data_IF_849829197646
#
_entry.id   IF_849829197646
#
_cell.length_a   1.000
_cell.length_b   1.000
_cell.length_c   1.000
_cell.angle_alpha   90.00
_cell.angle_beta   90.00
_cell.angle_gamma   90.00
#
_symmetry.space_group_name_H-M   'P 1'
#
loop_
_entity.id
_entity.type
_entity.pdbx_description
1 polymer ?
#
# COMPACT_ATOMS: atom_id res chain seq x y z
N UNK A 1 -5.63 -41.36 54.72
CA UNK A 1 -5.35 -41.35 53.54
C UNK A 1 -5.51 -41.74 52.48
N UNK A 2 -6.33 -40.96 51.73
CA UNK A 2 -6.40 -40.73 50.32
C UNK A 2 -7.23 -39.65 49.76
N UNK A 3 -6.74 -38.85 48.40
CA UNK A 3 -7.83 -38.51 47.85
C UNK A 3 -8.02 -36.59 47.74
N UNK A 4 -8.35 -36.52 46.92
CA UNK A 4 -8.21 -35.89 45.51
C UNK A 4 -7.20 -34.44 45.27
N UNK A 5 -6.36 -34.39 44.42
CA UNK A 5 -6.13 -32.95 43.71
C UNK A 5 -6.26 -33.04 43.15
N UNK A 6 -7.26 -32.29 42.79
CA UNK A 6 -8.26 -31.99 41.29
C UNK A 6 -7.05 -30.39 40.68
N UNK A 7 -6.60 -30.62 39.85
CA UNK A 7 -6.02 -29.60 38.76
C UNK A 7 -7.13 -29.51 37.88
N UNK A 8 -7.63 -28.53 38.47
CA UNK A 8 -8.39 -27.41 36.82
C UNK A 8 -7.67 -27.24 35.91
N UNK A 9 -7.35 -27.92 34.35
CA UNK A 9 -6.97 -27.34 33.26
C UNK A 9 -7.90 -26.20 32.81
N UNK A 10 -7.49 -25.13 33.33
CA UNK A 10 -7.73 -24.35 31.70
C UNK A 10 -7.36 -24.46 30.76
N UNK A 11 -8.13 -24.63 30.17
CA UNK A 11 -8.03 -24.96 28.37
C UNK A 11 -8.55 -23.75 27.61
N UNK A 12 -7.74 -22.51 28.03
CA UNK A 12 -7.45 -21.47 26.98
C UNK A 12 -7.77 -21.19 25.60
N UNK A 13 -8.85 -21.50 25.10
CA UNK A 13 -9.30 -21.29 23.59
C UNK A 13 -8.61 -19.79 23.58
N UNK A 14 -7.38 -20.02 22.71
CA UNK A 14 -6.98 -18.96 22.01
C UNK A 14 -7.63 -18.77 20.82
N UNK A 15 -8.62 -17.81 20.41
CA UNK A 15 -9.51 -17.27 18.82
C UNK A 15 -8.21 -16.77 18.54
N UNK A 16 -7.47 -17.84 17.41
CA UNK A 16 -6.48 -16.80 16.17
C UNK A 16 -7.60 -16.06 15.52
N UNK A 17 -7.49 -15.10 15.72
CA UNK A 17 -7.95 -13.83 14.78
C UNK A 17 -7.02 -14.41 13.45
N UNK A 18 -8.48 -14.58 12.31
CA UNK A 18 -8.02 -14.50 11.20
C UNK A 18 -7.57 -13.18 10.84
N UNK A 19 -6.10 -13.34 10.16
CA UNK A 19 -5.45 -12.34 9.96
C UNK A 19 -6.32 -11.06 8.72
N UNK A 20 -7.12 -10.09 9.48
CA UNK A 20 -7.51 -9.27 8.97
C UNK A 20 -5.89 -8.63 8.58
N UNK A 21 -6.24 -8.11 7.41
CA UNK A 21 -4.56 -6.95 6.73
C UNK A 21 -4.60 -6.09 8.62
N UNK A 22 -3.97 -6.26 8.91
CA UNK A 22 -3.33 -5.06 10.34
C UNK A 22 -3.22 -4.00 8.91
N UNK A 23 -4.17 -2.77 9.57
CA UNK A 23 -4.06 -1.94 8.29
C UNK A 23 -2.55 -1.10 8.34
N UNK A 24 -2.38 -1.40 6.66
CA UNK A 24 -1.31 -1.19 5.99
C UNK A 24 -0.86 0.59 6.85
N UNK A 25 0.38 0.47 7.71
CA UNK A 25 0.54 1.60 8.09
C UNK A 25 1.68 2.48 7.09
N UNK A 26 1.48 3.91 7.25
CA UNK A 26 2.66 4.71 6.28
C UNK A 26 2.60 5.89 7.15
N UNK A 27 4.13 6.49 6.98
CA UNK A 27 4.60 7.82 7.62
C UNK A 27 5.89 8.30 6.88
N UNK A 28 6.22 9.56 7.06
CA UNK A 28 7.46 10.03 6.71
C UNK A 28 8.02 10.27 8.18
N UNK A 29 9.23 10.07 8.44
CA UNK A 29 10.47 10.23 9.53
C UNK A 29 10.88 11.10 9.50
N UNK A 30 11.77 11.99 9.71
CA UNK A 30 12.70 12.68 9.69
C UNK A 30 13.44 12.35 11.02
N UNK A 31 14.77 11.67 10.34
CA UNK A 31 15.92 11.44 11.41
C UNK A 31 17.42 12.75 11.10
N UNK A 32 17.76 12.86 12.32
CA UNK A 32 18.82 13.80 12.28
C UNK A 32 19.29 13.49 13.61
N UNK A 33 20.18 14.56 13.92
CA UNK A 33 21.65 14.42 14.56
C UNK A 33 21.13 15.14 15.94
N UNK A 34 20.42 15.58 17.06
CA UNK A 34 20.41 15.86 17.91
C UNK A 34 21.97 16.43 18.55
N UNK A 35 21.39 17.81 19.70
CA UNK A 35 22.39 18.47 20.38
C UNK A 35 23.87 17.60 20.45
N UNK A 36 23.54 16.50 21.40
CA UNK A 36 24.28 15.82 21.91
C UNK A 36 24.77 14.05 21.03
N UNK A 37 24.93 14.89 19.55
CA UNK A 37 25.56 13.55 18.64
C UNK A 37 24.75 12.41 18.40
N UNK A 38 23.77 12.39 19.09
CA UNK A 38 22.82 11.20 18.83
C UNK A 38 21.43 11.51 17.71
N UNK A 39 21.03 10.33 17.01
CA UNK A 39 20.39 10.16 15.68
C UNK A 39 18.96 9.85 16.84
N UNK A 40 17.94 11.52 16.29
CA UNK A 40 16.70 11.65 16.81
C UNK A 40 15.70 10.87 15.30
N UNK A 41 14.86 10.27 15.73
CA UNK A 41 13.62 10.34 14.67
C UNK A 41 12.20 11.01 15.25
N UNK A 42 12.03 11.54 14.35
CA UNK A 42 9.93 12.31 14.64
C UNK A 42 9.50 12.32 13.58
N UNK A 43 8.42 11.69 13.50
CA UNK A 43 7.15 11.33 12.35
C UNK A 43 6.76 12.90 12.23
N UNK A 44 7.06 13.30 10.93
CA UNK A 44 6.50 14.77 10.24
C UNK A 44 5.11 14.61 9.30
N UNK A 45 5.61 13.23 8.72
CA UNK A 45 3.73 13.03 8.16
C UNK A 45 3.21 11.73 8.96
N UNK A 46 2.04 11.86 8.87
CA UNK A 46 1.13 10.32 9.16
C UNK A 46 0.25 10.38 7.99
N UNK A 47 -0.54 9.03 8.29
CA UNK A 47 -1.72 8.73 7.23
C UNK A 47 -3.27 10.17 7.33
N UNK A 48 -3.47 10.72 8.57
CA UNK A 48 -4.53 11.73 8.79
C UNK A 48 -3.58 13.02 7.96
N UNK A 49 -2.52 13.06 8.20
CA UNK A 49 -1.90 14.55 7.85
C UNK A 49 -2.25 14.69 6.05
N UNK A 50 -2.51 13.60 5.42
CA UNK A 50 -2.31 13.59 3.65
C UNK A 50 -4.14 13.93 3.40
N UNK A 51 -4.09 14.43 2.10
CA UNK A 51 -5.36 14.80 1.52
C UNK A 51 -5.65 14.20 0.58
N UNK A 52 -4.31 13.94 -0.43
CA UNK A 52 -4.65 12.76 -1.30
C UNK A 52 -3.11 11.93 -1.55
N UNK A 53 -3.11 10.92 -1.78
CA UNK A 53 -2.06 9.71 -2.41
C UNK A 53 -1.96 9.37 -3.95
N UNK A 54 -0.96 9.35 -4.67
CA UNK A 54 -1.64 8.74 -6.30
C UNK A 54 0.22 8.14 -5.95
N UNK A 55 0.31 6.81 -6.81
CA UNK A 55 0.97 5.84 -7.49
C UNK A 55 1.94 7.25 -8.91
N UNK A 56 2.92 6.86 -9.00
CA UNK A 56 3.53 8.02 -9.82
C UNK A 56 5.16 7.09 -9.97
N UNK A 57 5.37 8.32 -11.44
CA UNK A 57 6.87 7.68 -11.31
C UNK A 57 7.59 9.19 -11.46
N UNK A 58 8.87 9.15 -10.57
CA UNK A 58 9.72 9.79 -10.25
C UNK A 58 10.53 10.66 -11.33
N UNK A 59 10.90 11.45 -11.48
CA UNK A 59 11.50 12.26 -12.47
C UNK A 59 12.86 11.53 -13.27
N UNK A 60 13.35 10.63 -12.49
CA UNK A 60 14.61 9.36 -12.83
C UNK A 60 13.88 8.20 -13.40
N UNK A 61 12.48 8.28 -13.46
CA UNK A 61 12.09 7.16 -13.85
C UNK A 61 11.41 6.05 -12.89
N UNK A 62 12.23 6.31 -11.57
CA UNK A 62 11.80 5.18 -10.40
C UNK A 62 10.24 5.29 -10.31
N UNK A 63 9.76 4.93 -8.79
CA UNK A 63 8.44 4.39 -8.44
C UNK A 63 8.21 5.57 -7.27
N UNK A 64 7.41 5.77 -7.45
CA UNK A 64 7.38 7.03 -6.17
C UNK A 64 5.69 7.20 -5.74
N UNK A 65 4.93 7.94 -4.90
CA UNK A 65 3.92 8.70 -4.64
C UNK A 65 3.76 10.08 -4.30
N UNK A 66 3.02 10.61 -5.59
CA UNK A 66 2.49 12.16 -5.09
C UNK A 66 1.73 11.94 -3.92
N UNK A 67 2.24 13.24 -2.92
CA UNK A 67 1.22 13.04 -1.84
C UNK A 67 0.78 14.66 -1.47
N UNK A 68 -0.34 14.68 -1.59
CA UNK A 68 -0.94 16.34 -1.17
C UNK A 68 -1.08 16.15 0.77
N UNK A 69 -0.83 17.37 1.39
CA UNK A 69 -1.07 17.05 2.75
C UNK A 69 -2.12 18.04 2.88
N UNK A 70 -2.64 17.86 4.03
CA UNK A 70 -4.10 18.62 4.38
C UNK A 70 -3.04 19.84 4.81
N UNK A 71 -3.81 21.41 5.06
CA UNK A 71 -3.22 22.50 5.16
C UNK A 71 -2.63 22.54 6.97
N UNK A 72 -3.52 21.36 8.01
CA UNK A 72 -2.91 21.06 9.34
C UNK A 72 -1.56 20.33 8.77
N UNK A 73 -1.58 18.98 8.12
CA UNK A 73 -0.19 18.24 7.88
C UNK A 73 0.74 19.41 7.19
N UNK A 74 0.79 20.31 6.62
CA UNK A 74 1.60 20.93 6.03
C UNK A 74 2.10 21.51 6.49
N UNK A 75 1.77 22.68 7.74
CA UNK A 75 1.92 23.59 8.74
C UNK A 75 2.74 22.66 9.39
N UNK A 76 2.14 21.44 9.72
CA UNK A 76 2.61 20.35 10.80
C UNK A 76 4.31 19.60 10.40
N UNK A 77 4.30 19.81 9.16
CA UNK A 77 5.29 19.03 8.56
C UNK A 77 6.37 20.07 8.26
N UNK A 78 6.22 21.52 7.81
CA UNK A 78 7.27 22.42 8.19
C UNK A 78 7.72 22.61 9.40
N UNK A 79 7.09 23.30 10.18
CA UNK A 79 7.14 23.80 11.71
C UNK A 79 7.87 22.48 12.18
N UNK A 80 7.99 21.39 11.66
CA UNK A 80 8.82 19.98 12.61
C UNK A 80 10.34 20.40 11.76
N UNK A 81 10.20 20.54 10.55
CA UNK A 81 11.39 20.51 10.00
C UNK A 81 12.39 21.70 10.45
N UNK A 82 11.69 22.62 10.28
CA UNK A 82 12.45 23.88 10.86
C UNK A 82 13.19 23.97 11.80
N UNK A 83 12.29 23.44 13.17
CA UNK A 83 12.80 23.08 14.37
C UNK A 83 13.75 21.98 14.62
N UNK A 84 14.08 21.22 13.64
CA UNK A 84 14.99 19.87 13.82
C UNK A 84 16.05 20.42 12.91
N UNK A 85 15.78 21.45 12.30
CA UNK A 85 17.14 21.78 11.79
C UNK A 85 17.07 21.21 10.35
N UNK A 86 16.42 21.29 9.10
CA UNK A 86 16.49 20.43 7.78
C UNK A 86 16.92 21.32 7.05
N UNK A 87 16.29 22.68 7.19
CA UNK A 87 16.43 24.13 6.48
C UNK A 87 17.69 24.49 6.53
N UNK A 88 18.15 24.51 7.60
CA UNK A 88 19.81 25.06 8.06
C UNK A 88 20.34 25.04 6.91
N UNK A 89 21.97 25.97 6.39
CA UNK A 89 22.68 25.49 5.74
C UNK A 89 23.44 24.01 5.85
N UNK A 90 23.46 23.16 4.66
CA UNK A 90 24.55 22.43 4.81
C UNK A 90 23.60 21.30 5.34
N UNK A 91 22.14 21.17 6.10
CA UNK A 91 21.30 20.02 6.30
C UNK A 91 21.17 19.59 4.85
N UNK A 92 20.60 20.26 4.37
CA UNK A 92 19.87 19.66 2.95
C UNK A 92 21.02 19.15 2.00
N UNK A 93 20.66 17.69 1.34
CA UNK A 93 21.20 16.89 0.92
C UNK A 93 22.30 16.42 1.92
N UNK A 94 22.23 16.35 3.56
CA UNK A 94 22.66 15.48 4.51
C UNK A 94 22.77 14.28 4.16
N UNK A 95 22.20 13.54 3.89
CA UNK A 95 21.54 12.29 3.65
C UNK A 95 22.57 11.91 3.07
N UNK A 96 23.36 10.59 3.59
CA UNK A 96 24.63 9.66 3.27
C UNK A 96 23.88 8.52 2.71
N UNK A 97 22.78 8.03 2.53
CA UNK A 97 22.35 7.09 1.97
C UNK A 97 20.83 7.36 0.95
N UNK A 98 21.40 6.91 -0.29
CA UNK A 98 20.59 6.75 -1.53
C UNK A 98 19.46 5.22 -1.07
N UNK A 99 18.41 5.18 -0.58
CA UNK A 99 17.75 3.76 -0.74
C UNK A 99 16.84 3.49 1.18
N UNK A 100 16.98 2.17 0.95
CA UNK A 100 16.06 1.55 2.19
C UNK A 100 16.48 1.40 3.51
N UNK A 101 17.24 2.39 4.04
CA UNK A 101 17.84 1.97 5.23
C UNK A 101 17.97 3.23 6.22
N UNK A 102 17.88 2.63 7.54
CA UNK A 102 17.63 4.28 8.31
C UNK A 102 19.87 4.38 8.66
N UNK A 103 19.85 6.01 8.24
CA UNK A 103 21.21 6.36 8.32
C UNK A 103 21.49 7.04 9.44
N UNK A 104 22.78 6.71 9.56
CA UNK A 104 24.14 6.78 11.33
C UNK A 104 23.79 8.16 11.67
N UNK A 105 23.71 8.79 10.86
CA UNK A 105 24.35 10.06 10.09
C UNK A 105 23.76 10.97 9.46
N UNK A 106 23.11 12.32 9.25
CA UNK A 106 23.06 13.44 8.60
C UNK A 106 21.81 13.63 8.89
N UNK A 107 21.04 14.16 8.05
CA UNK A 107 19.27 14.72 7.85
C UNK A 107 18.79 14.14 6.97
N UNK A 108 17.90 12.91 7.12
CA UNK A 108 17.20 12.38 6.29
C UNK A 108 15.57 12.16 6.50
N UNK A 109 14.67 12.06 5.93
CA UNK A 109 13.38 11.37 5.39
C UNK A 109 13.33 10.17 5.22
N UNK A 110 13.04 9.34 5.70
CA UNK A 110 12.49 8.29 6.08
C UNK A 110 10.78 7.94 5.84
N UNK A 111 10.77 6.97 4.63
CA UNK A 111 9.51 6.73 3.70
C UNK A 111 9.26 5.18 5.21
N UNK A 112 8.40 5.43 5.67
CA UNK A 112 8.40 3.89 6.64
C UNK A 112 6.94 3.18 5.87
N UNK A 113 6.68 2.12 6.03
CA UNK A 113 5.63 1.17 5.86
C UNK A 113 5.73 0.04 6.35
N UNK A 114 4.66 -0.01 7.22
CA UNK A 114 4.62 -1.29 7.73
C UNK A 114 5.38 -0.95 8.92
N UNK A 115 6.02 0.04 9.40
CA UNK A 115 7.16 0.11 10.24
C UNK A 115 8.50 -0.14 9.59
N UNK A 116 8.76 -0.32 8.63
CA UNK A 116 10.12 -1.20 7.46
C UNK A 116 10.40 0.36 6.91
N UNK A 117 11.71 0.77 6.86
CA UNK A 117 12.10 1.87 5.89
C UNK A 117 12.15 1.35 4.23
N UNK A 118 11.33 1.91 3.56
CA UNK A 118 11.67 1.49 2.32
C UNK A 118 12.03 2.70 1.33
N UNK A 119 12.46 3.79 1.81
CA UNK A 119 13.12 4.58 1.36
C UNK A 119 13.56 5.18 2.00
N UNK A 120 15.00 6.38 2.01
CA UNK A 120 15.67 7.74 2.43
C UNK A 120 15.67 8.37 1.85
N UNK A 121 15.75 9.53 1.76
CA UNK A 121 16.17 10.90 1.04
C UNK A 121 16.68 11.90 2.03
N UNK A 122 17.61 12.68 1.93
CA UNK A 122 17.25 14.20 1.99
C UNK A 122 16.67 14.95 1.82
N UNK A 123 16.31 16.30 2.54
CA UNK A 123 15.75 17.03 1.61
C UNK A 123 16.21 17.57 0.43
N UNK A 124 15.55 18.26 -0.68
CA UNK A 124 16.20 18.97 -1.86
C UNK A 124 16.26 20.51 -1.28
N UNK A 125 17.26 20.89 -1.96
CA UNK A 125 17.15 22.66 -1.72
C UNK A 125 15.84 23.17 -2.13
N UNK A 126 15.54 22.93 -3.45
CA UNK A 126 14.32 23.49 -4.04
C UNK A 126 12.98 23.62 -2.70
N UNK A 127 13.19 22.28 -1.94
CA UNK A 127 11.72 21.92 -1.11
C UNK A 127 12.49 22.51 0.37
N UNK A 128 13.86 22.72 0.83
CA UNK A 128 14.11 23.69 1.87
C UNK A 128 13.66 25.47 1.87
N UNK A 129 14.44 25.59 0.60
CA UNK A 129 13.98 27.07 0.56
C UNK A 129 12.59 27.40 0.35
N UNK A 130 11.64 26.53 0.20
CA UNK A 130 9.96 26.78 0.17
C UNK A 130 9.39 26.53 1.43
N UNK A 131 9.93 25.53 2.36
CA UNK A 131 9.60 25.70 3.60
C UNK A 131 10.06 26.40 4.64
N UNK A 132 11.05 27.17 4.32
CA UNK A 132 11.63 28.71 4.81
C UNK A 132 11.01 29.79 4.22
N UNK A 133 10.61 29.66 3.05
CA UNK A 133 9.61 30.92 3.23
C UNK A 133 8.09 31.01 3.20
N UNK A 134 8.17 29.51 3.57
CA UNK A 134 6.45 29.28 3.87
C UNK A 134 5.65 29.25 2.68
N UNK A 135 6.20 29.26 1.07
CA UNK A 135 5.43 28.95 0.49
C UNK A 135 4.74 27.59 -0.08
N UNK A 136 5.58 26.35 0.85
CA UNK A 136 5.30 25.30 0.84
C UNK A 136 3.73 24.58 1.25
N UNK A 137 3.08 25.59 2.22
CA UNK A 137 1.78 25.74 2.95
C UNK A 137 0.81 26.26 1.48
N UNK A 138 1.16 26.70 0.24
CA UNK A 138 0.51 27.28 -0.64
C UNK A 138 -0.05 25.91 -1.56
N UNK A 139 0.88 24.92 -1.65
CA UNK A 139 0.59 23.82 -2.86
C UNK A 139 1.71 22.39 -1.89
N UNK A 140 1.21 22.02 -1.26
CA UNK A 140 1.65 21.59 0.42
C UNK A 140 1.71 19.98 -0.80
N UNK A 141 2.64 19.70 -1.59
CA UNK A 141 3.20 18.36 -2.28
C UNK A 141 4.37 17.76 -2.40
N UNK A 142 4.17 16.72 -1.75
CA UNK A 142 5.45 15.54 -1.82
C UNK A 142 5.49 14.79 -2.84
N UNK A 143 6.54 14.25 -2.95
CA UNK A 143 7.07 13.47 -4.02
C UNK A 143 7.89 12.25 -2.88
N UNK A 144 7.49 11.32 -2.51
CA UNK A 144 7.69 9.90 -1.94
C UNK A 144 8.54 9.14 -2.84
N UNK A 145 9.74 8.82 -2.88
CA UNK A 145 10.10 8.26 -3.55
C UNK A 145 10.67 6.86 -3.36
N UNK A 146 10.39 5.31 -4.27
CA UNK A 146 10.24 4.01 -3.01
C UNK A 146 10.79 3.13 -3.93
N UNK A 147 11.64 2.24 -3.59
CA UNK A 147 12.84 1.41 -4.47
C UNK A 147 11.76 0.26 -5.69
N UNK A 148 10.47 0.10 -5.23
CA UNK A 148 9.70 -0.58 -5.96
C UNK A 148 8.31 -0.02 -6.65
N UNK A 149 8.03 -0.10 -7.54
CA UNK A 149 6.31 -0.24 -7.98
C UNK A 149 5.11 -0.54 -7.08
N UNK A 150 5.72 -1.75 -6.69
CA UNK A 150 4.83 -2.69 -5.48
C UNK A 150 5.07 -1.56 -4.23
N UNK A 151 5.97 -1.05 -3.77
CA UNK A 151 5.85 -0.19 -2.32
C UNK A 151 5.63 1.15 -2.87
N UNK A 152 5.32 1.85 -4.25
CA UNK A 152 4.66 2.47 -4.41
C UNK A 152 3.14 2.75 -4.34
N UNK A 153 2.75 1.56 -5.00
CA UNK A 153 1.42 0.95 -4.53
C UNK A 153 0.72 0.52 -3.29
N UNK A 154 1.86 -0.13 -2.86
CA UNK A 154 1.22 0.09 -1.46
C UNK A 154 1.63 1.16 -0.22
N UNK A 155 2.36 2.04 -0.41
CA UNK A 155 2.15 3.29 0.52
C UNK A 155 1.08 4.29 -0.28
N UNK A 156 0.89 4.14 -1.20
CA UNK A 156 -0.19 5.10 -1.47
C UNK A 156 -1.78 4.64 -0.86
N UNK A 157 -1.62 3.20 -0.88
CA UNK A 157 -2.99 2.45 0.10
C UNK A 157 -3.09 3.07 1.34
N UNK A 158 -1.41 3.32 1.78
CA UNK A 158 -1.53 3.19 3.34
C UNK A 158 -2.11 4.86 3.43
N UNK A 159 -1.73 5.50 2.53
CA UNK A 159 -1.99 6.88 2.81
C UNK A 159 -3.42 7.28 2.38
N UNK A 160 -4.28 6.01 2.80
CA UNK A 160 -5.59 6.35 1.79
C UNK A 160 -6.05 6.67 0.33
N UNK A 161 -5.12 6.19 -0.99
CA UNK A 161 -5.20 6.41 -2.32
C UNK A 161 -6.19 4.85 -1.98
N UNK A 162 -7.77 5.72 -3.00
CA UNK A 162 -8.28 4.94 -4.21
C UNK A 162 -7.54 3.87 -5.47
N UNK A 163 -6.52 3.11 -4.81
CA UNK A 163 -5.98 2.76 -5.98
C UNK A 163 -6.61 1.45 -5.91
N UNK A 164 -6.71 0.78 -7.43
CA UNK A 164 -7.53 -0.49 -7.42
C UNK A 164 -6.57 -1.68 -6.85
N UNK A 165 -7.12 -1.82 -5.17
CA UNK A 165 -6.79 -3.37 -4.77
C UNK A 165 -7.08 -4.44 -5.85
N UNK A 166 -6.06 -4.83 -6.65
CA UNK A 166 -6.69 -6.00 -7.53
C UNK A 166 -6.93 -7.31 -5.51
N UNK A 167 -8.06 -6.74 -5.43
CA UNK A 167 -8.54 -7.77 -4.63
C UNK A 167 -10.33 -8.28 -4.88
N UNK A 168 -10.21 -8.36 -6.13
CA UNK A 168 -11.71 -8.96 -6.65
C UNK A 168 -11.64 -9.18 -8.28
N UNK A 169 -9.96 -10.34 -8.32
CA UNK A 169 -10.08 -10.90 -9.40
C UNK A 169 -10.78 -12.23 -9.15
N UNK A 170 -11.77 -13.18 -8.26
CA UNK A 170 -11.89 -14.54 -7.74
C UNK A 170 -13.54 -14.23 -7.77
N UNK A 171 -14.16 -13.50 -8.53
CA UNK A 171 -15.54 -14.31 -8.84
C UNK A 171 -15.84 -13.73 -10.52
N UNK A 172 -15.60 -13.73 -11.37
CA UNK A 172 -16.00 -13.88 -12.52
C UNK A 172 -16.21 -15.30 -13.04
N UNK A 173 -17.60 -15.77 -12.59
CA UNK A 173 -17.90 -16.99 -13.00
C UNK A 173 -18.75 -16.28 -14.16
N UNK A 174 -18.12 -16.36 -14.91
CA UNK A 174 -18.25 -16.16 -17.02
C UNK A 174 -19.89 -17.18 -17.18
N UNK A 175 -21.09 -16.60 -16.31
CA UNK A 175 -22.09 -16.92 -17.13
C UNK A 175 -22.05 -16.58 -18.54
N UNK A 176 -21.77 -17.16 -19.24
CA UNK A 176 -21.63 -17.63 -20.85
C UNK A 176 -23.45 -17.03 -20.94
N UNK A 177 -23.81 -15.97 -21.71
CA UNK A 177 -24.88 -15.83 -22.35
C UNK A 177 -24.38 -16.35 -23.62
N UNK A 178 -24.76 -17.75 -23.62
CA UNK A 178 -24.92 -18.31 -24.50
C UNK A 178 -25.86 -17.41 -25.71
N UNK A 179 -25.99 -16.08 -25.90
CA UNK A 179 -26.28 -15.70 -27.40
C UNK A 179 -26.22 -16.93 -28.66
N UNK A 180 -27.25 -17.55 -28.64
CA UNK A 180 -27.32 -18.21 -30.14
C UNK A 180 -27.41 -17.38 -31.33
N UNK A 181 -26.45 -16.97 -32.20
CA UNK A 181 -26.34 -16.26 -33.03
C UNK A 181 -27.32 -17.24 -34.06
N UNK A 182 -28.73 -17.10 -34.03
CA UNK A 182 -29.79 -17.79 -35.41
C UNK A 182 -29.31 -16.12 -36.27
N UNK A 183 -28.50 -16.69 -37.48
CA UNK A 183 -28.32 -15.81 -38.63
C UNK A 183 -28.24 -16.98 -39.91
N UNK A 184 -29.64 -16.66 -41.08
CA UNK A 184 -29.90 -17.31 -41.95
C UNK A 184 -29.39 -18.06 -42.90
N UNK A 185 -28.40 -18.84 -43.21
CA UNK A 185 -27.83 -18.93 -45.00
C UNK A 185 -28.67 -19.41 -45.69
N UNK A 186 -29.25 -19.39 -46.88
CA UNK A 186 -29.43 -20.34 -47.79
C UNK A 186 -28.43 -21.20 -48.97
N UNK A 187 -28.43 -22.19 -48.49
CA UNK A 187 -27.60 -22.77 -50.08
C UNK A 187 -26.13 -23.36 -49.50
N UNK A 188 -25.59 -24.30 -49.30
CA UNK A 188 -24.85 -25.52 -50.07
C UNK A 188 -25.13 -26.71 -49.42
N UNK A 189 -25.75 -27.58 -50.26
CA UNK A 189 -25.62 -28.86 -49.76
C UNK A 189 -24.19 -29.88 -49.36
N UNK A 190 -24.27 -30.56 -48.86
CA UNK A 190 -23.16 -31.61 -48.80
C UNK A 190 -23.98 -32.30 -47.76
N UNK A 191 -24.47 -33.96 -48.02
CA UNK A 191 -24.69 -35.06 -47.66
C UNK A 191 -24.06 -35.89 -46.31
N UNK A 192 -24.89 -36.82 -45.13
CA UNK A 192 -24.34 -38.20 -44.61
C UNK A 192 -23.84 -37.69 -43.64
N UNK A 193 -24.53 -38.02 -42.30
CA UNK A 193 -24.95 -39.14 -41.06
C UNK A 193 -23.44 -39.34 -40.62
N UNK A 194 -23.83 -39.11 -39.22
CA UNK A 194 -23.29 -39.51 -37.91
C UNK A 194 -24.47 -40.66 -36.92
N UNK A 195 -24.05 -41.61 -36.72
CA UNK A 195 -25.40 -42.48 -36.18
C UNK A 195 -24.91 -42.33 -34.79
N UNK A 196 -26.04 -42.24 -34.06
CA UNK A 196 -25.47 -42.92 -32.49
C UNK A 196 -26.75 -43.25 -31.63
N UNK A 197 -27.03 -44.81 -32.14
CA UNK A 197 -27.72 -45.44 -31.24
C UNK A 197 -27.77 -45.64 -30.22
N UNK A 198 -28.32 -45.94 -29.16
CA UNK A 198 -28.37 -46.09 -27.51
C UNK A 198 -29.93 -46.02 -27.20
N UNK A 199 -30.16 -47.31 -27.06
CA UNK A 199 -31.21 -47.84 -26.86
C UNK A 199 -30.62 -49.22 -25.22
N UNK A 200 -31.10 -48.29 -24.38
CA UNK A 200 -31.60 -49.66 -23.56
C UNK A 200 -33.00 -48.95 -22.37
N UNK A 201 -33.82 -49.77 -22.49
CA UNK A 201 -35.32 -49.70 -21.14
C UNK A 201 -34.70 -50.20 -20.07
N UNK A 202 -35.19 -49.34 -18.76
CA UNK A 202 -35.04 -50.03 -17.96
C UNK A 202 -36.60 -49.22 -16.63
N UNK A 203 -37.71 -49.85 -16.90
CA UNK A 203 -39.21 -49.50 -16.06
C UNK A 203 -38.96 -49.44 -14.24
N UNK A 204 -38.84 -48.45 -13.75
CA UNK A 204 -39.35 -48.91 -12.52
C UNK A 204 -40.39 -48.20 -12.44
N UNK A 205 -41.01 -49.63 -11.86
CA UNK A 205 -42.54 -49.89 -11.35
C UNK A 205 -42.65 -49.09 -9.49
N UNK A 206 -43.56 -48.31 -9.81
CA UNK A 206 -44.63 -47.56 -8.90
C UNK A 206 -45.00 -48.40 -8.23
N UNK A 207 -44.77 -48.79 -6.68
CA UNK A 207 -46.02 -49.39 -5.25
C UNK A 207 -46.18 -48.28 -4.82
N UNK A 208 -47.55 -48.32 -4.34
CA UNK A 208 -48.58 -48.08 -3.55
C UNK A 208 -49.10 -49.44 -2.85
#
# INVERSE_FOLDING_TARGET
MHRALLAAALVAVVVAGSGAAADADASVVARYPAENGTMTETTVVSADDVASAEPTTTRNGGAGVAVTLTDAGAQSFTDALVDAGFTTEGAARSCSTDGAERNDEGYCLLTVLDGEVVYAAGLTEPLAETIESGEFAEDPRLLLATATEADANRLARAFGADVPTTTEAANATTERPATESTSPVPGFGVPTAVLAAALAAGAGLARR
#
